data_IF_514055407908
#
_entry.id   IF_514055407908
#
_cell.length_a   1.000
_cell.length_b   1.000
_cell.length_c   1.000
_cell.angle_alpha   90.00
_cell.angle_beta   90.00
_cell.angle_gamma   90.00
#
_symmetry.space_group_name_H-M   'P 1'
#
loop_
_entity.id
_entity.type
_entity.pdbx_description
1 polymer ?
#
# COMPACT_ATOMS: atom_id res chain seq x y z
N UNK A 1 -8.57 -23.25 -1.82
CA UNK A 1 -8.36 -22.28 -2.46
C UNK A 1 -6.94 -21.71 -2.47
N UNK A 2 -6.38 -20.77 -2.81
CA UNK A 2 -5.19 -19.82 -3.12
C UNK A 2 -5.80 -18.42 -2.10
N UNK A 3 -4.99 -18.38 -1.52
CA UNK A 3 -5.45 -16.52 -0.30
C UNK A 3 -5.55 -15.70 -1.27
N UNK A 4 -6.36 -15.33 -1.78
CA UNK A 4 -6.69 -14.09 -3.04
C UNK A 4 -6.34 -12.74 -2.31
N UNK A 5 -6.03 -12.94 -1.40
CA UNK A 5 -5.36 -10.81 -0.77
C UNK A 5 -3.71 -10.48 -1.53
N UNK A 6 -3.73 -9.06 -1.47
CA UNK A 6 -2.38 -8.89 -2.24
C UNK A 6 -1.41 -9.10 -1.54
N UNK A 7 -0.23 -9.42 -1.70
CA UNK A 7 1.08 -9.91 -0.55
C UNK A 7 1.49 -8.38 -0.33
N UNK A 8 1.96 -8.01 0.95
CA UNK A 8 2.56 -7.04 1.18
C UNK A 8 4.02 -7.29 1.97
N UNK A 9 5.17 -7.12 1.35
CA UNK A 9 6.07 -7.16 2.15
C UNK A 9 7.07 -5.76 2.34
N UNK A 10 7.40 -5.54 3.84
CA UNK A 10 8.26 -4.84 4.31
C UNK A 10 9.58 -4.90 4.42
N UNK A 11 10.32 -3.67 3.39
CA UNK A 11 11.48 -3.98 3.47
C UNK A 11 12.29 -2.05 4.23
N UNK A 12 13.60 -2.24 4.44
CA UNK A 12 14.15 -1.60 5.00
C UNK A 12 14.67 -0.35 3.62
N UNK A 13 14.97 0.94 3.69
CA UNK A 13 15.22 1.88 2.89
C UNK A 13 16.44 1.64 2.25
N UNK A 14 17.42 0.77 2.96
CA UNK A 14 18.25 0.76 2.37
C UNK A 14 18.60 -1.12 2.30
N UNK A 15 17.64 -1.52 2.06
CA UNK A 15 17.15 -3.10 1.83
C UNK A 15 17.12 -3.28 0.08
N UNK A 16 17.89 -4.67 -0.47
CA UNK A 16 18.15 -4.33 -1.91
C UNK A 16 17.20 -5.16 -2.57
N UNK A 17 15.90 -4.50 -3.27
CA UNK A 17 14.77 -5.21 -3.73
C UNK A 17 14.67 -5.30 -5.02
N UNK A 18 14.33 -6.10 -5.80
CA UNK A 18 14.33 -6.63 -7.28
C UNK A 18 13.38 -5.97 -7.57
N UNK A 19 13.25 -5.18 -8.49
CA UNK A 19 11.59 -4.79 -8.98
C UNK A 19 10.95 -5.68 -10.21
N UNK A 20 10.12 -6.05 -9.86
CA UNK A 20 8.86 -6.63 -10.42
C UNK A 20 7.65 -6.48 -10.85
N UNK A 21 7.00 -6.11 -12.39
CA UNK A 21 6.47 -5.61 -12.75
C UNK A 21 4.85 -5.52 -12.24
N UNK A 22 4.67 -6.45 -11.74
CA UNK A 22 3.29 -6.81 -11.02
C UNK A 22 3.21 -6.54 -9.78
N UNK A 23 4.08 -5.69 -9.30
CA UNK A 23 4.50 -5.20 -7.48
C UNK A 23 4.75 -3.83 -7.62
N UNK A 24 3.50 -3.48 -6.47
CA UNK A 24 3.71 -1.98 -6.59
C UNK A 24 4.97 -1.32 -5.52
N UNK A 25 5.38 0.01 -5.48
CA UNK A 25 6.23 0.06 -4.34
C UNK A 25 5.53 1.36 -3.53
N UNK A 26 5.56 1.56 -2.76
CA UNK A 26 4.91 2.02 -1.38
C UNK A 26 6.54 2.75 -0.78
N UNK A 27 6.53 4.05 -0.74
CA UNK A 27 7.64 4.60 0.02
C UNK A 27 6.99 5.77 0.76
N UNK A 28 7.33 5.74 2.16
CA UNK A 28 7.13 6.76 3.45
C UNK A 28 7.72 7.99 3.29
N UNK A 29 9.00 8.25 2.98
CA UNK A 29 9.53 9.51 2.72
C UNK A 29 10.40 9.73 1.48
N UNK A 30 9.63 9.43 0.22
CA UNK A 30 10.58 9.42 -0.97
C UNK A 30 11.64 8.31 -1.11
N UNK A 31 12.21 7.70 -0.47
CA UNK A 31 13.40 7.55 -0.71
C UNK A 31 13.10 6.27 -1.07
N UNK A 32 13.67 5.82 -2.60
CA UNK A 32 13.06 4.58 -3.45
C UNK A 32 14.42 3.49 -3.00
N UNK A 33 14.35 2.43 -2.47
CA UNK A 33 14.96 1.18 -2.98
C UNK A 33 15.15 0.57 -4.23
N UNK A 34 16.36 1.25 -4.57
CA UNK A 34 16.78 0.35 -5.88
C UNK A 34 16.30 1.11 -6.67
N UNK A 35 16.40 0.51 -8.56
CA UNK A 35 16.47 1.32 -9.52
C UNK A 35 14.89 1.69 -10.00
N UNK A 36 14.47 3.11 -9.94
CA UNK A 36 13.00 3.39 -10.56
C UNK A 36 12.32 2.59 -11.26
N UNK A 37 12.81 1.38 -12.55
CA UNK A 37 12.27 1.25 -13.48
C UNK A 37 12.19 -0.52 -13.00
N UNK A 38 11.30 -1.00 -14.22
CA UNK A 38 10.56 -2.25 -13.40
C UNK A 38 9.42 -3.07 -12.93
N UNK A 39 8.93 -1.53 -11.44
CA UNK A 39 7.71 -1.59 -11.03
C UNK A 39 6.47 -1.29 -11.93
N UNK A 40 5.72 -1.82 -11.30
CA UNK A 40 4.44 -1.67 -11.55
C UNK A 40 3.92 -0.43 -11.71
N UNK A 41 4.47 0.29 -10.42
CA UNK A 41 4.75 1.81 -10.51
C UNK A 41 4.89 2.49 -9.06
N UNK A 42 5.05 2.88 -8.52
CA UNK A 42 5.34 4.05 -7.27
C UNK A 42 4.73 5.30 -6.37
N UNK A 43 4.23 4.85 -5.07
CA UNK A 43 3.71 6.05 -4.65
C UNK A 43 4.46 6.09 -3.54
N UNK A 44 4.39 7.22 -3.49
CA UNK A 44 4.68 8.37 -1.92
C UNK A 44 3.61 7.76 -1.22
N UNK A 45 3.97 7.65 0.29
CA UNK A 45 2.84 7.28 0.97
C UNK A 45 2.63 9.22 1.31
N UNK A 46 1.60 9.72 1.49
CA UNK A 46 1.11 11.32 1.61
C UNK A 46 0.21 11.14 2.55
N UNK A 47 0.21 12.05 3.92
CA UNK A 47 -0.85 11.82 4.55
C UNK A 47 -2.34 12.34 4.22
N UNK A 48 -3.20 11.47 4.15
CA UNK A 48 -4.57 11.29 3.50
C UNK A 48 -5.11 12.74 3.33
N UNK A 49 -5.34 13.71 2.65
CA UNK A 49 -5.94 14.45 2.28
C UNK A 49 -7.23 14.57 1.56
N UNK A 50 -8.07 13.42 1.47
CA UNK A 50 -9.25 12.72 0.57
C UNK A 50 -10.14 13.67 1.29
N UNK A 51 -10.89 14.79 0.96
CA UNK A 51 -11.93 14.87 1.96
C UNK A 51 -12.95 14.34 0.95
N UNK A 52 -13.40 13.07 0.87
CA UNK A 52 -14.24 12.48 0.01
C UNK A 52 -15.71 13.26 0.61
N UNK A 53 -16.14 13.93 -0.25
CA UNK A 53 -17.85 14.46 -0.07
C UNK A 53 -18.81 14.19 -0.68
N UNK A 54 -18.82 12.87 -1.27
CA UNK A 54 -19.74 11.99 -1.63
C UNK A 54 -20.31 10.87 -0.58
N UNK A 55 -22.12 10.82 -0.67
CA UNK A 55 -22.60 10.14 0.50
C UNK A 55 -22.18 8.75 0.69
N UNK A 56 -21.89 8.49 1.71
CA UNK A 56 -21.28 7.26 2.24
C UNK A 56 -21.63 6.15 1.29
N UNK A 57 -20.25 5.89 0.77
CA UNK A 57 -19.86 4.75 -0.03
C UNK A 57 -19.91 3.52 0.41
N UNK A 58 -19.97 2.07 -0.33
CA UNK A 58 -18.99 0.86 1.07
C UNK A 58 -18.17 0.80 1.27
N UNK A 59 -17.54 0.58 2.40
CA UNK A 59 -16.56 0.34 3.27
C UNK A 59 -15.17 0.54 2.63
N UNK A 60 -14.65 0.20 1.64
CA UNK A 60 -13.57 0.81 0.49
C UNK A 60 -13.46 2.23 0.39
N UNK A 61 -14.71 2.88 0.72
CA UNK A 61 -14.68 4.60 0.51
C UNK A 61 -14.63 5.55 1.72
N UNK A 62 -14.79 4.89 2.61
CA UNK A 62 -14.73 5.56 3.79
C UNK A 62 -13.37 6.34 4.32
N UNK A 63 -13.22 8.01 5.06
CA UNK A 63 -12.09 8.02 5.49
C UNK A 63 -11.16 7.44 6.07
N UNK A 64 -9.70 6.94 5.81
CA UNK A 64 -9.12 6.61 7.35
C UNK A 64 -7.86 6.74 7.14
N UNK A 65 -7.19 7.14 8.56
CA UNK A 65 -5.98 7.42 8.84
C UNK A 65 -4.75 6.53 8.75
N UNK A 66 -3.41 6.94 8.65
CA UNK A 66 -2.41 6.22 8.23
C UNK A 66 -2.42 5.33 7.18
N UNK A 67 -1.28 4.18 7.21
CA UNK A 67 -1.51 3.06 6.07
C UNK A 67 -2.30 2.47 5.53
N UNK A 68 -3.28 2.22 6.80
CA UNK A 68 -4.53 1.41 6.15
C UNK A 68 -5.65 2.46 5.75
N UNK A 69 -5.78 3.29 5.73
CA UNK A 69 -6.22 4.60 4.62
C UNK A 69 -5.68 4.33 3.11
N UNK A 70 -4.16 4.76 3.46
CA UNK A 70 -3.63 4.57 1.59
C UNK A 70 -3.75 3.55 1.04
N UNK A 71 -3.78 1.70 1.86
CA UNK A 71 -4.18 0.60 0.88
C UNK A 71 -5.70 0.66 1.03
N UNK A 72 -6.69 1.25 1.49
CA UNK A 72 -7.88 1.21 0.68
C UNK A 72 -8.11 1.97 -0.44
N UNK A 73 -7.52 3.44 -0.77
CA UNK A 73 -7.10 4.21 -1.75
C UNK A 73 -6.19 3.70 -3.26
N UNK A 74 -5.05 2.65 -2.67
CA UNK A 74 -4.71 2.03 -3.77
C UNK A 74 -5.35 0.99 -4.19
N UNK A 75 -6.00 0.19 -3.59
CA UNK A 75 -6.99 -0.82 -3.88
C UNK A 75 -8.34 -0.60 -4.44
N UNK A 76 -8.55 0.54 -4.52
CA UNK A 76 -9.85 1.58 -5.36
C UNK A 76 -8.81 1.97 -6.84
N UNK A 77 -7.99 2.48 -6.72
CA UNK A 77 -7.44 2.96 -7.73
C UNK A 77 -6.81 1.89 -8.49
N UNK A 78 -6.19 0.56 -8.35
CA UNK A 78 -6.18 -0.42 -9.09
C UNK A 78 -7.62 -1.44 -9.74
N UNK A 79 -8.34 -1.35 -8.45
CA UNK A 79 -10.07 -1.78 -9.03
C UNK A 79 -10.69 -0.76 -10.08
N UNK A 80 -10.03 0.28 -10.14
CA UNK A 80 -10.90 1.53 -10.84
C UNK A 80 -10.09 1.53 -12.35
N UNK A 81 -9.14 1.10 -12.59
CA UNK A 81 -7.95 1.69 -13.35
C UNK A 81 -7.38 2.75 -13.41
N UNK A 82 -7.07 3.24 -12.02
CA UNK A 82 -6.57 4.57 -11.55
C UNK A 82 -5.08 3.90 -11.33
N UNK A 83 -4.59 2.72 -11.66
CA UNK A 83 -3.25 2.59 -11.64
C UNK A 83 -2.92 1.17 -12.24
N UNK A 84 -1.99 0.64 -12.61
CA UNK A 84 -1.76 -0.55 -13.19
C UNK A 84 -1.97 -1.37 -12.17
N UNK A 85 -2.41 -2.65 -12.50
CA UNK A 85 -2.67 -4.19 -12.05
C UNK A 85 -1.33 -4.69 -11.88
N UNK A 86 -1.45 -4.91 -10.33
CA UNK A 86 -0.52 -5.14 -9.37
C UNK A 86 -0.67 -6.82 -8.79
N UNK A 87 0.04 -7.32 -7.90
CA UNK A 87 -0.26 -8.76 -6.99
C UNK A 87 0.06 -8.43 -5.72
N UNK A 88 0.94 -7.60 -5.91
CA UNK A 88 1.94 -7.56 -4.23
C UNK A 88 2.25 -5.95 -4.30
N UNK A 89 2.87 -5.35 -2.73
CA UNK A 89 3.44 -4.62 -2.66
C UNK A 89 4.80 -4.52 -1.79
N UNK A 90 5.68 -3.51 -2.20
CA UNK A 90 6.75 -3.27 -1.42
C UNK A 90 6.61 -1.75 -0.67
N UNK A 91 6.93 -2.21 0.31
CA UNK A 91 6.59 -1.39 1.42
C UNK A 91 7.83 -0.54 1.71
N UNK A 92 8.38 0.50 1.87
CA UNK A 92 9.28 1.34 2.55
C UNK A 92 9.16 1.89 3.56
N UNK A 93 8.79 2.04 4.93
CA UNK A 93 8.31 2.91 5.67
C UNK A 93 9.18 3.67 6.19
N UNK A 94 8.61 4.78 6.62
CA UNK A 94 10.01 6.07 7.08
C UNK A 94 10.69 5.00 8.07
N UNK A 95 11.45 5.63 9.00
CA UNK A 95 12.61 5.54 10.15
C UNK A 95 11.75 5.64 11.21
N UNK A 96 12.16 4.05 12.06
CA UNK A 96 11.04 3.91 12.95
C UNK A 96 9.90 3.35 12.95
N UNK A 97 9.07 3.72 11.77
CA UNK A 97 7.35 3.70 11.37
C UNK A 97 7.31 2.38 11.21
N UNK A 98 7.81 1.56 10.89
CA UNK A 98 7.35 0.36 10.50
C UNK A 98 6.35 -0.22 11.02
N UNK A 99 6.97 -0.84 12.91
CA UNK A 99 6.12 -0.85 13.39
C UNK A 99 3.92 -0.38 13.89
N UNK A 100 4.52 0.82 13.55
CA UNK A 100 2.85 1.24 13.82
C UNK A 100 2.44 1.28 12.02
N UNK A 101 3.04 1.08 11.51
CA UNK A 101 2.72 0.96 9.76
C UNK A 101 1.69 -0.77 9.49
N UNK A 102 2.66 -1.54 9.93
CA UNK A 102 2.11 -2.83 10.46
C UNK A 102 1.13 -2.81 11.53
N UNK A 103 1.10 -2.32 12.45
CA UNK A 103 -0.11 -2.26 13.54
C UNK A 103 -1.65 -1.37 13.07
N UNK A 104 -1.13 -0.47 11.89
CA UNK A 104 -1.87 0.39 11.07
C UNK A 104 -2.84 -0.75 10.60
N UNK A 105 -2.33 -1.68 9.33
CA UNK A 105 -3.28 -2.64 8.72
C UNK A 105 -3.53 -3.97 9.66
N UNK A 106 -2.74 -4.48 10.70
CA UNK A 106 -3.63 -5.03 11.76
C UNK A 106 -4.96 -4.48 12.18
N UNK A 107 -4.96 -3.68 12.76
CA UNK A 107 -6.35 -2.94 12.90
C UNK A 107 -7.35 -2.67 11.94
N UNK A 108 -7.32 -2.67 11.18
CA UNK A 108 -7.69 -2.32 9.79
C UNK A 108 -8.56 -3.28 8.93
N UNK A 109 -9.86 -3.41 9.46
CA UNK A 109 -10.91 -4.71 8.62
C UNK A 109 -10.88 -5.01 6.84
N UNK A 110 -10.35 -3.85 6.32
CA UNK A 110 -10.48 -4.26 5.31
C UNK A 110 -9.27 -4.08 4.62
N UNK A 111 -7.79 -3.89 5.72
CA UNK A 111 -6.40 -4.06 4.81
C UNK A 111 -6.27 -5.53 5.16
N UNK A 112 -6.99 -5.77 6.34
CA UNK A 112 -6.81 -7.45 6.40
C UNK A 112 -7.36 -8.76 5.54
N UNK A 113 -8.75 -7.95 5.20
CA UNK A 113 -9.53 -8.37 4.04
C UNK A 113 -9.14 -8.56 2.69
N UNK A 114 -7.94 -7.33 2.45
CA UNK A 114 -7.46 -7.33 0.80
C UNK A 114 -6.08 -7.80 1.14
N UNK A 115 -5.18 -7.08 1.86
CA UNK A 115 -4.07 -7.41 1.77
C UNK A 115 -3.11 -8.66 2.90
N UNK A 116 -2.13 -9.08 3.11
CA UNK A 116 -1.59 -10.08 3.59
C UNK A 116 -0.38 -9.69 3.85
N UNK A 117 0.54 -9.19 4.84
CA UNK A 117 1.63 -9.10 5.40
C UNK A 117 2.47 -10.14 5.25
N UNK A 118 3.28 -10.62 4.41
CA UNK A 118 4.35 -11.29 4.78
C UNK A 118 5.78 -10.79 5.55
N UNK A 119 6.44 -11.79 6.15
CA UNK A 119 7.17 -11.72 7.00
C UNK A 119 8.69 -11.60 6.34
#
# INVERSE_FOLDING_TARGET
MADGRIVVEFVAADGAVTPRADTLLVVGDGRQPGPAEGWAGMVVAQPAATAFTHALGCQCCLPRGGLAGLMGDLFRKRATGGLKWFTRLVVVPPPGQEALWRASMEKDVLAQARFRVEN
#
